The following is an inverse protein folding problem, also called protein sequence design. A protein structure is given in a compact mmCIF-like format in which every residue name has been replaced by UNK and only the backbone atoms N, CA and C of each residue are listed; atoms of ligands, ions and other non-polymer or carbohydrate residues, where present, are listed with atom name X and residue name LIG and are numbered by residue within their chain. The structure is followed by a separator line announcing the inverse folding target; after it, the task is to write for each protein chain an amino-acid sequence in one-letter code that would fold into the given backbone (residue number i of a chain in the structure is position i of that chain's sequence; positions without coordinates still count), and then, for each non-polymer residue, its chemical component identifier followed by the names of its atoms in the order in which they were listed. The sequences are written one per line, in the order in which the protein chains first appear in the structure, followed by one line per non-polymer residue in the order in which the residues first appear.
data_IF_129077285112
#
_entry.id   IF_129077285112
#
_cell.length_a   1.000
_cell.length_b   1.000
_cell.length_c   1.000
_cell.angle_alpha   90.00
_cell.angle_beta   90.00
_cell.angle_gamma   90.00
#
_symmetry.space_group_name_H-M   'P 1'
#
loop_
_entity.id
_entity.type
_entity.pdbx_description
1 polymer ?
#
# COMPACT_ATOMS: atom_id res chain seq x y z
N UNK A 1 -3.29 33.02 6.62
CA UNK A 1 -3.06 33.26 5.70
C UNK A 1 -1.63 32.29 5.74
N UNK A 2 -1.65 31.14 4.65
CA UNK A 2 -1.00 30.45 4.02
C UNK A 2 0.37 30.52 4.39
N UNK A 3 1.23 30.06 4.94
CA UNK A 3 2.62 30.53 4.58
C UNK A 3 2.94 29.10 3.38
N UNK A 4 3.39 29.66 2.39
CA UNK A 4 3.52 28.76 1.27
C UNK A 4 5.34 28.42 1.52
N UNK A 5 5.75 28.96 2.55
CA UNK A 5 7.24 28.49 2.60
C UNK A 5 7.11 27.12 3.76
N UNK A 6 6.21 27.08 4.48
CA UNK A 6 5.71 26.06 5.21
C UNK A 6 6.11 24.48 4.77
N UNK A 7 7.26 23.99 5.22
CA UNK A 7 7.48 22.44 4.77
C UNK A 7 6.49 21.73 5.34
N UNK A 8 6.32 20.77 4.29
CA UNK A 8 5.52 19.59 5.33
C UNK A 8 6.54 18.04 4.88
N UNK A 9 6.56 17.46 5.84
CA UNK A 9 6.28 15.80 5.27
C UNK A 9 5.81 14.76 4.39
N UNK A 10 5.47 14.33 3.05
CA UNK A 10 4.88 13.49 2.19
C UNK A 10 5.80 11.92 1.99
N UNK A 11 4.45 11.02 2.23
CA UNK A 11 4.64 9.65 1.94
C UNK A 11 4.14 9.73 0.33
N UNK A 12 4.74 9.63 -0.63
CA UNK A 12 3.79 8.97 -2.19
C UNK A 12 4.60 7.79 -2.27
N UNK A 13 3.45 6.80 -3.02
CA UNK A 13 3.72 5.98 -3.30
C UNK A 13 3.58 6.04 -4.89
N UNK A 14 4.92 5.15 -5.11
CA UNK A 14 4.87 4.97 -6.90
C UNK A 14 4.94 3.54 -7.09
N UNK A 15 4.63 3.50 -8.69
CA UNK A 15 4.41 2.01 -8.84
C UNK A 15 6.23 1.86 -9.44
N UNK A 16 6.74 2.49 -9.78
CA UNK A 16 8.24 2.36 -10.52
C UNK A 16 9.63 3.23 -9.67
N UNK A 17 10.39 3.15 -9.31
CA UNK A 17 11.24 3.65 -8.54
C UNK A 17 11.85 4.98 -9.53
N UNK A 18 12.20 5.95 -8.52
CA UNK A 18 11.90 7.52 -9.41
C UNK A 18 13.92 7.49 -10.07
N UNK A 19 13.58 7.73 -11.20
CA UNK A 19 14.96 8.08 -11.88
C UNK A 19 16.48 9.04 -11.17
N UNK A 20 17.52 8.98 -12.05
CA UNK A 20 18.67 9.73 -10.87
C UNK A 20 18.27 11.28 -11.17
N UNK A 21 17.35 11.59 -12.52
CA UNK A 21 17.02 12.82 -12.51
C UNK A 21 16.24 13.70 -11.55
N UNK A 22 14.93 12.76 -11.21
CA UNK A 22 14.14 12.93 -10.12
C UNK A 22 14.85 13.20 -8.77
N UNK A 23 15.75 11.98 -8.17
CA UNK A 23 16.73 11.77 -6.88
C UNK A 23 17.28 13.08 -7.25
N UNK A 24 18.14 13.53 -8.05
CA UNK A 24 18.83 15.04 -7.78
C UNK A 24 18.51 16.06 -7.63
N UNK A 25 17.11 16.70 -8.52
CA UNK A 25 15.98 17.31 -8.13
C UNK A 25 15.58 17.60 -6.72
N UNK A 26 15.73 16.14 -5.99
CA UNK A 26 15.02 16.26 -4.44
C UNK A 26 15.89 15.22 -3.26
N UNK A 27 17.72 15.96 -3.54
CA UNK A 27 18.15 15.29 -3.12
C UNK A 27 18.05 15.24 -1.24
N UNK A 28 16.92 15.39 -0.61
CA UNK A 28 16.37 15.39 0.54
C UNK A 28 15.50 13.92 0.82
N UNK A 29 15.06 13.13 -0.49
CA UNK A 29 14.20 12.31 -0.14
C UNK A 29 15.32 10.93 0.00
N UNK A 30 13.98 9.88 0.60
CA UNK A 30 14.56 8.62 0.78
C UNK A 30 13.52 7.68 0.24
N UNK A 31 14.26 6.53 -0.24
CA UNK A 31 13.30 6.11 -1.49
C UNK A 31 13.78 4.17 -0.60
N UNK A 32 12.52 3.66 -0.29
CA UNK A 32 12.28 2.03 -0.23
C UNK A 32 11.45 1.73 -0.95
N UNK A 33 11.45 0.46 -1.23
CA UNK A 33 10.82 -0.51 -1.78
C UNK A 33 9.48 -1.18 -0.86
N UNK A 34 8.42 -1.74 -0.56
CA UNK A 34 7.55 -2.70 -0.56
C UNK A 34 8.22 -4.00 -0.70
N UNK A 35 8.04 -4.82 0.63
CA UNK A 35 7.93 -6.34 0.10
C UNK A 35 6.49 -7.02 -0.93
N UNK A 36 7.24 -7.84 -1.64
CA UNK A 36 6.65 -8.39 -2.68
C UNK A 36 5.50 -9.40 -1.23
N UNK A 37 4.09 -9.34 -1.56
CA UNK A 37 2.92 -9.49 -0.70
C UNK A 37 1.80 -10.64 -1.84
N UNK A 38 1.39 -11.45 -1.34
CA UNK A 38 0.04 -12.31 -1.59
C UNK A 38 -0.91 -11.63 -1.46
N UNK A 39 -2.05 -11.58 -1.94
CA UNK A 39 -3.22 -11.21 -1.63
C UNK A 39 -4.31 -12.15 -1.74
N UNK A 40 -4.82 -12.63 -1.13
CA UNK A 40 -5.62 -14.06 -0.86
C UNK A 40 -6.79 -13.34 -0.70
N UNK A 41 -7.82 -13.72 -1.00
CA UNK A 41 -9.63 -13.18 -1.45
C UNK A 41 -9.93 -15.35 -0.61
N UNK A 42 -11.00 -14.44 -0.03
CA UNK A 42 -11.80 -16.07 0.11
C UNK A 42 -13.41 -15.06 1.00
N UNK A 43 -14.77 -15.73 0.23
CA UNK A 43 -16.29 -15.63 0.80
C UNK A 43 -16.04 -16.22 2.35
N UNK A 44 -16.30 -15.37 2.94
CA UNK A 44 -16.74 -15.70 4.78
C UNK A 44 -17.78 -15.63 5.20
N UNK A 45 -18.70 -16.69 5.86
CA UNK A 45 -19.89 -16.44 6.03
C UNK A 45 -20.57 -15.70 7.55
N UNK A 46 -18.93 -14.56 8.26
CA UNK A 46 -19.29 -14.52 9.71
C UNK A 46 -17.97 -14.14 10.27
N UNK A 47 -17.82 -13.64 11.27
CA UNK A 47 -17.18 -13.22 12.01
C UNK A 47 -16.07 -14.61 12.63
N UNK A 48 -16.62 -15.47 13.00
CA UNK A 48 -15.91 -17.01 13.08
C UNK A 48 -15.24 -17.20 12.06
N UNK A 49 -15.86 -17.51 11.09
CA UNK A 49 -15.13 -18.00 9.87
C UNK A 49 -13.78 -17.18 9.95
N UNK A 50 -13.90 -15.82 9.70
CA UNK A 50 -12.44 -14.84 9.52
C UNK A 50 -11.80 -15.22 10.84
N UNK A 51 -12.26 -15.03 11.70
CA UNK A 51 -11.18 -15.74 12.91
C UNK A 51 -10.18 -16.98 12.36
N UNK A 52 -10.89 -17.87 11.86
CA UNK A 52 -10.46 -19.40 12.14
C UNK A 52 -9.46 -19.11 10.58
N UNK A 53 -10.02 -18.39 9.55
CA UNK A 53 -9.04 -18.03 8.67
C UNK A 53 -7.66 -17.55 8.50
N UNK A 54 -7.44 -16.60 10.00
CA UNK A 54 -6.53 -15.65 10.11
C UNK A 54 -5.56 -16.34 10.65
N UNK A 55 -6.30 -17.12 12.05
CA UNK A 55 -5.60 -18.57 12.46
C UNK A 55 -4.97 -19.68 11.84
N UNK A 56 -5.29 -19.97 10.87
CA UNK A 56 -4.93 -20.43 10.07
C UNK A 56 -3.72 -19.92 9.00
N UNK A 57 -3.82 -19.07 9.07
CA UNK A 57 -2.93 -18.05 8.33
C UNK A 57 -1.92 -17.97 9.25
N UNK A 58 -2.10 -17.78 9.97
CA UNK A 58 -0.86 -17.36 11.57
C UNK A 58 0.08 -19.23 11.61
N UNK A 59 -1.32 -19.78 11.82
CA UNK A 59 -0.31 -21.58 11.68
C UNK A 59 0.96 -22.24 10.40
N UNK A 60 0.79 -21.29 9.77
CA UNK A 60 1.55 -21.35 8.22
C UNK A 60 2.81 -20.53 8.24
N UNK A 61 3.10 -19.52 9.85
CA UNK A 61 3.87 -18.91 9.65
C UNK A 61 4.19 -17.70 8.78
N UNK A 62 3.09 -17.37 7.86
CA UNK A 62 2.66 -16.08 7.41
C UNK A 62 2.63 -14.93 7.92
N UNK A 63 3.22 -13.51 7.47
CA UNK A 63 2.96 -12.59 8.36
C UNK A 63 1.96 -11.57 7.76
N UNK A 64 1.16 -11.32 8.54
CA UNK A 64 -0.66 -10.71 7.56
C UNK A 64 0.05 -8.80 7.66
N UNK A 65 0.02 -8.44 6.58
CA UNK A 65 -0.05 -7.16 6.53
C UNK A 65 -1.21 -6.07 6.19
N UNK A 66 -2.16 -6.73 5.90
CA UNK A 66 -3.49 -5.71 5.67
C UNK A 66 -4.61 -7.10 5.36
N UNK A 67 -5.76 -6.80 6.62
CA UNK A 67 -7.01 -7.32 6.47
C UNK A 67 -8.56 -6.81 5.96
N UNK A 68 -9.26 -6.89 4.86
CA UNK A 68 -10.38 -6.06 4.69
C UNK A 68 -11.04 -6.64 3.94
N UNK A 69 -12.61 -6.00 3.88
CA UNK A 69 -13.91 -6.38 3.38
C UNK A 69 -14.03 -5.87 2.06
N UNK A 70 -13.68 -6.65 0.93
CA UNK A 70 -13.91 -6.26 -0.86
C UNK A 70 -15.15 -5.87 -1.00
N UNK A 71 -16.25 -6.18 -0.19
CA UNK A 71 -17.74 -6.59 -0.77
C UNK A 71 -18.43 -5.88 0.78
N UNK A 72 -19.67 -5.01 0.29
CA UNK A 72 -20.29 -4.81 1.34
C UNK A 72 -21.87 -5.51 1.13
N UNK A 73 -22.12 -6.88 1.13
CA UNK A 73 -22.99 -7.39 1.03
C UNK A 73 -23.13 -7.71 2.38
N UNK A 74 -24.58 -7.83 2.83
CA UNK A 74 -24.98 -8.21 4.00
C UNK A 74 -24.91 -9.60 4.31
N UNK A 75 -24.25 -10.19 5.22
CA UNK A 75 -24.29 -11.50 5.62
C UNK A 75 -22.24 -12.05 5.01
N UNK A 76 -22.31 -12.91 4.40
CA UNK A 76 -21.13 -13.36 3.59
C UNK A 76 -20.20 -12.16 2.64
N UNK A 77 -19.59 -12.11 2.86
CA UNK A 77 -18.46 -11.05 2.60
C UNK A 77 -17.08 -11.90 2.36
N UNK A 78 -16.40 -11.07 1.47
CA UNK A 78 -15.72 -11.41 0.23
C UNK A 78 -14.51 -10.55 0.95
N UNK A 79 -13.56 -11.11 2.02
CA UNK A 79 -12.23 -10.48 2.29
C UNK A 79 -11.40 -10.80 1.33
N UNK A 80 -10.27 -9.99 1.80
CA UNK A 80 -8.92 -9.89 0.92
C UNK A 80 -8.14 -10.22 1.90
N UNK A 81 -6.98 -10.95 2.16
CA UNK A 81 -6.27 -10.70 3.27
C UNK A 81 -4.67 -10.88 2.34
N UNK A 82 -3.81 -9.95 2.89
CA UNK A 82 -2.21 -10.14 2.10
C UNK A 82 -1.77 -10.25 3.24
N UNK A 83 -0.14 -11.39 2.32
CA UNK A 83 0.44 -11.95 3.53
C UNK A 83 1.90 -11.34 2.46
N UNK A 84 3.33 -11.21 3.57
CA UNK A 84 4.24 -11.21 3.33
C UNK A 84 4.96 -11.99 2.48
N UNK A 85 5.17 -12.33 0.88
CA UNK A 85 5.74 -13.14 0.55
C UNK A 85 5.03 -13.61 -1.06
N UNK A 86 5.46 -14.76 -1.05
CA UNK A 86 5.30 -16.21 -1.99
C UNK A 86 4.54 -16.92 -1.43
N UNK A 87 3.49 -17.25 -1.92
CA UNK A 87 2.69 -18.62 -1.16
C UNK A 87 3.29 -19.65 -1.92
N UNK A 88 3.42 -21.01 -1.98
CA UNK A 88 3.71 -21.94 -2.38
C UNK A 88 1.95 -23.00 -2.74
N UNK A 89 2.40 -23.90 -3.74
CA UNK A 89 0.92 -24.23 -4.20
C UNK A 89 0.30 -24.77 -3.58
N UNK A 90 1.11 -25.33 -2.33
CA UNK A 90 0.25 -26.42 -1.08
C UNK A 90 -0.20 -25.82 -0.44
N UNK A 91 -0.36 -24.48 0.64
CA UNK A 91 -0.26 -23.52 1.02
C UNK A 91 -1.29 -22.74 0.42
N UNK A 92 -1.15 -22.64 -0.52
CA UNK A 92 -2.92 -21.96 -1.47
C UNK A 92 -3.94 -22.99 -1.56
N UNK A 93 -3.49 -23.91 -1.54
CA UNK A 93 -4.69 -25.53 -1.94
C UNK A 93 -5.29 -25.54 0.03
N UNK A 94 -4.61 -25.33 0.54
CA UNK A 94 -4.61 -25.20 2.15
C UNK A 94 -5.81 -24.42 2.45
N UNK A 95 -5.61 -23.41 1.99
CA UNK A 95 -5.83 -22.10 2.38
C UNK A 95 -7.64 -21.95 1.55
N UNK A 96 -7.43 -22.81 0.73
CA UNK A 96 -9.35 -22.48 -0.15
C UNK A 96 -9.13 -21.20 -0.49
N UNK A 97 -8.34 -19.78 -1.31
CA UNK A 97 -8.49 -18.86 -1.39
C UNK A 97 -7.92 -18.45 -2.95
N UNK A 98 -8.58 -17.65 -3.45
CA UNK A 98 -7.79 -17.02 -4.62
C UNK A 98 -7.19 -16.50 -4.55
N UNK A 99 -5.96 -16.16 -5.33
CA UNK A 99 -4.63 -15.32 -5.35
C UNK A 99 -4.56 -14.54 -6.25
N UNK A 100 -3.92 -13.62 -5.77
CA UNK A 100 -2.83 -12.98 -6.92
C UNK A 100 -1.30 -12.24 -6.07
N UNK A 101 -0.74 -11.96 -6.77
CA UNK A 101 0.44 -11.53 -6.59
C UNK A 101 0.05 -9.85 -6.42
N UNK A 102 0.70 -8.87 -5.51
CA UNK A 102 0.79 -7.94 -5.34
C UNK A 102 1.85 -7.51 -5.92
N UNK A 103 1.99 -6.28 -6.27
CA UNK A 103 3.48 -5.69 -6.99
C UNK A 103 4.33 -5.07 -5.92
N UNK A 104 5.50 -5.10 -6.08
CA UNK A 104 6.34 -4.43 -5.27
C UNK A 104 6.20 -3.06 -5.87
N UNK A 105 5.59 -2.02 -4.72
CA UNK A 105 5.86 -0.53 -5.21
C UNK A 105 6.95 0.06 -4.40
N UNK A 106 7.49 1.77 -4.73
CA UNK A 106 8.07 2.48 -3.64
C UNK A 106 7.44 3.37 -3.32
N UNK A 107 8.00 3.63 -2.40
CA UNK A 107 7.76 4.61 -0.92
C UNK A 107 8.99 5.38 -1.72
N UNK A 108 8.32 6.51 -1.24
CA UNK A 108 9.19 7.97 -1.28
C UNK A 108 9.05 8.76 0.00
N UNK A 109 9.32 8.80 0.45
CA UNK A 109 9.34 10.02 2.12
C UNK A 109 10.15 11.38 1.18
N UNK A 110 9.38 12.27 1.53
CA UNK A 110 10.33 13.89 1.31
C UNK A 110 9.53 14.99 2.41
N UNK A 111 10.64 16.29 2.12
CA UNK A 111 9.67 17.42 3.03
C UNK A 111 9.60 18.49 2.23
N UNK A 112 8.55 19.09 1.95
CA UNK A 112 8.13 19.53 0.54
C UNK A 112 7.41 21.00 1.30
N UNK A 113 7.57 22.25 0.62
CA UNK A 113 6.78 23.07 0.52
C UNK A 113 5.61 22.85 0.26
N UNK A 114 4.38 23.60 0.76
CA UNK A 114 3.03 23.11 -0.10
C UNK A 114 3.00 23.68 -1.42
N UNK A 115 3.74 24.51 -1.98
CA UNK A 115 3.57 24.86 -3.58
C UNK A 115 4.65 23.91 -4.40
N UNK A 116 5.61 23.42 -3.50
CA UNK A 116 6.21 22.64 -4.20
C UNK A 116 6.09 21.21 -4.48
N UNK A 117 4.59 20.52 -3.69
CA UNK A 117 3.98 19.11 -3.67
C UNK A 117 3.80 19.07 -5.17
N UNK A 118 3.28 19.84 -5.92
CA UNK A 118 2.63 19.69 -7.43
C UNK A 118 3.53 19.67 -8.09
N UNK A 119 4.94 20.31 -8.02
CA UNK A 119 5.95 20.12 -9.02
C UNK A 119 6.49 18.67 -8.92
N UNK A 120 6.69 18.05 -7.73
CA UNK A 120 7.25 17.33 -7.45
C UNK A 120 5.97 15.27 -8.16
N UNK A 121 4.76 16.46 -8.19
CA UNK A 121 4.33 15.34 -8.76
C UNK A 121 3.72 15.36 -9.73
N UNK A 122 4.19 16.57 -10.57
CA UNK A 122 4.02 16.40 -12.17
C UNK A 122 5.73 15.65 -12.61
N UNK A 123 6.31 15.80 -11.85
CA UNK A 123 7.98 15.30 -12.49
C UNK A 123 8.18 13.98 -12.06
N UNK A 124 7.16 13.08 -10.95
CA UNK A 124 6.86 11.53 -10.90
C UNK A 124 6.53 11.38 -12.42
N UNK A 125 5.68 12.03 -12.77
CA UNK A 125 4.68 11.99 -14.04
C UNK A 125 5.38 12.14 -15.22
N UNK A 126 6.45 12.92 -15.11
CA UNK A 126 6.88 13.01 -16.61
C UNK A 126 8.11 11.67 -16.62
N UNK A 127 8.62 11.61 -15.62
CA UNK A 127 9.56 10.39 -15.59
C UNK A 127 9.15 9.25 -15.71
N UNK A 128 7.70 8.96 -15.60
CA UNK A 128 7.18 7.44 -15.83
C UNK A 128 7.05 7.00 -14.57
N UNK A 129 7.48 7.45 -13.50
CA UNK A 129 7.74 6.46 -12.27
C UNK A 129 6.03 6.19 -11.55
N UNK A 130 4.56 6.31 -12.11
CA UNK A 130 3.42 5.89 -11.86
C UNK A 130 3.18 6.47 -10.05
N UNK A 131 2.42 7.31 -10.21
CA UNK A 131 1.69 7.78 -8.92
C UNK A 131 0.69 7.05 -8.55
N UNK A 132 1.01 6.49 -7.50
CA UNK A 132 -0.30 5.65 -6.84
C UNK A 132 -0.62 6.41 -5.87
N UNK A 133 -0.30 6.85 -4.68
CA UNK A 133 -0.74 7.60 -3.21
C UNK A 133 -0.20 8.96 -3.17
N UNK A 134 -0.32 9.90 -2.72
CA UNK A 134 -0.15 10.75 -1.69
C UNK A 134 -0.37 10.63 -0.38
N UNK A 135 0.00 11.15 0.19
CA UNK A 135 -0.38 11.16 2.41
C UNK A 135 0.87 12.08 2.72
N UNK A 136 0.05 12.95 3.09
CA UNK A 136 0.91 13.77 4.00
C UNK A 136 1.07 13.37 5.70
N UNK A 137 2.12 13.10 6.20
CA UNK A 137 3.20 12.52 7.38
C UNK A 137 2.17 13.49 8.56
N UNK A 138 1.78 12.18 9.64
CA UNK A 138 1.56 13.37 10.65
C UNK A 138 0.21 13.61 10.95
N UNK A 139 -0.45 13.60 9.96
CA UNK A 139 -2.12 13.58 9.43
C UNK A 139 -2.61 12.65 9.29
N UNK A 140 -4.21 12.38 9.47
CA UNK A 140 -4.89 11.25 8.61
C UNK A 140 -5.35 11.19 7.13
N UNK A 141 -5.54 10.37 6.80
CA UNK A 141 -6.03 10.47 5.32
C UNK A 141 -6.13 11.72 4.45
N UNK A 142 -5.60 12.48 3.93
CA UNK A 142 -6.14 13.57 3.11
C UNK A 142 -7.35 13.18 2.14
N UNK A 143 -8.16 11.94 1.98
CA UNK A 143 -8.90 11.62 1.42
C UNK A 143 -9.87 11.01 2.20
N UNK A 144 -9.93 10.75 3.45
CA UNK A 144 -10.58 9.92 4.46
C UNK A 144 -11.06 11.28 5.88
N UNK A 145 -10.60 12.59 5.37
CA UNK A 145 -11.17 13.20 7.21
C UNK A 145 -12.06 13.91 6.68
N UNK A 146 -12.90 13.08 6.60
CA UNK A 146 -14.58 13.89 6.73
C UNK A 146 -14.61 15.11 8.25
#
# INVERSE_FOLDING_TARGET
MVDEEQEFEYDVQLTRRPDDTLRALYPGMTVRSTEAQTALRRRVDGPEELSALLVEIGSLGLTLTDVHRVTNVEGAGLYEVRVVGELGGTSLRYLKCTHYPVQKQTLVRLTLAAGELHRFLQACTDCGAGLARVHRVGIPDLVGSG
#
